data_IF_111455852401
#
_entry.id   IF_111455852401
#
_cell.length_a   1.000
_cell.length_b   1.000
_cell.length_c   1.000
_cell.angle_alpha   90.00
_cell.angle_beta   90.00
_cell.angle_gamma   90.00
#
_symmetry.space_group_name_H-M   'P 1'
#
loop_
_entity.id
_entity.type
_entity.pdbx_description
1 polymer ?
#
# COMPACT_ATOMS: atom_id res chain seq x y z
N UNK A 1 -4.73 -19.47 -24.97
CA UNK A 1 -5.72 -19.86 -24.08
C UNK A 1 -5.95 -18.60 -22.97
N UNK A 2 -6.57 -18.33 -23.41
CA UNK A 2 -7.08 -16.88 -21.91
C UNK A 2 -7.44 -17.88 -21.05
N UNK A 3 -6.27 -17.18 -20.18
CA UNK A 3 -6.30 -18.02 -18.90
C UNK A 3 -7.38 -17.64 -17.84
N UNK A 4 -7.16 -18.50 -17.14
CA UNK A 4 -8.63 -19.01 -15.99
C UNK A 4 -8.30 -17.82 -14.55
N UNK A 5 -8.70 -16.72 -14.60
CA UNK A 5 -8.15 -15.84 -13.66
C UNK A 5 -8.29 -14.56 -13.80
N UNK A 6 -8.53 -13.41 -12.96
CA UNK A 6 -8.72 -11.63 -13.06
C UNK A 6 -6.91 -11.56 -13.39
N UNK A 7 -7.10 -10.15 -14.13
CA UNK A 7 -5.63 -9.81 -14.53
C UNK A 7 -5.23 -8.42 -13.48
N UNK A 8 -4.21 -7.89 -13.68
CA UNK A 8 -3.51 -6.48 -12.87
C UNK A 8 -4.74 -5.21 -13.12
N UNK A 9 -5.34 -5.51 -14.14
CA UNK A 9 -6.38 -3.98 -14.21
C UNK A 9 -7.32 -4.31 -13.40
N UNK A 10 -8.21 -5.37 -13.53
CA UNK A 10 -9.47 -6.05 -13.07
C UNK A 10 -9.43 -6.18 -11.49
N UNK A 11 -8.12 -6.49 -11.14
CA UNK A 11 -7.60 -6.41 -9.72
C UNK A 11 -7.19 -5.18 -9.05
N UNK A 12 -6.81 -4.51 -9.82
CA UNK A 12 -6.63 -2.56 -9.59
C UNK A 12 -7.61 -2.28 -9.07
N UNK A 13 -9.17 -2.17 -10.33
CA UNK A 13 -10.24 -1.55 -10.21
C UNK A 13 -11.18 -2.43 -9.12
N UNK A 14 -10.69 -3.29 -8.89
CA UNK A 14 -11.53 -4.16 -7.59
C UNK A 14 -10.94 -3.50 -6.29
N UNK A 15 -9.87 -3.34 -6.26
CA UNK A 15 -8.99 -2.80 -5.07
C UNK A 15 -9.33 -1.67 -4.86
N UNK A 16 -9.18 -0.62 -6.07
CA UNK A 16 -10.14 0.72 -5.86
C UNK A 16 -10.99 0.89 -5.67
N UNK A 17 -11.84 -0.21 -6.02
CA UNK A 17 -13.74 0.14 -4.73
C UNK A 17 -13.62 0.07 -3.75
N UNK A 18 -12.70 -1.13 -3.76
CA UNK A 18 -12.42 -1.65 -1.88
C UNK A 18 -12.10 -0.20 -0.67
N UNK A 19 -10.84 0.50 -1.78
CA UNK A 19 -10.20 1.57 -1.01
C UNK A 19 -11.01 2.80 -0.54
N UNK A 20 -12.51 3.04 -0.81
CA UNK A 20 -13.15 3.81 -0.74
C UNK A 20 -13.93 3.46 0.43
N UNK A 21 -14.35 2.32 0.97
CA UNK A 21 -14.30 1.93 1.92
C UNK A 21 -13.74 2.39 2.97
N UNK A 22 -12.91 2.12 3.10
CA UNK A 22 -11.33 2.20 3.78
C UNK A 22 -11.31 3.65 4.48
N UNK A 23 -12.28 4.79 3.97
CA UNK A 23 -12.27 5.86 4.64
C UNK A 23 -14.04 6.82 4.60
N UNK A 24 -14.49 5.64 4.15
CA UNK A 24 -16.08 6.47 3.87
C UNK A 24 -16.25 6.48 5.33
N UNK A 25 -15.73 6.29 6.18
CA UNK A 25 -15.97 6.59 8.09
C UNK A 25 -15.75 7.84 8.19
N UNK A 26 -14.73 8.82 7.46
CA UNK A 26 -14.56 10.13 7.58
C UNK A 26 -15.37 10.72 7.88
N UNK A 27 -16.65 10.78 6.80
CA UNK A 27 -17.82 11.33 6.37
C UNK A 27 -18.32 11.28 7.47
N UNK A 28 -19.24 12.22 8.14
CA UNK A 28 -19.61 12.03 9.54
C UNK A 28 -20.84 11.77 9.60
N UNK A 29 -21.62 10.87 10.42
CA UNK A 29 -22.92 10.28 10.35
C UNK A 29 -23.35 9.30 9.01
N UNK A 30 -22.50 9.20 8.20
CA UNK A 30 -22.27 8.02 6.88
C UNK A 30 -22.70 6.65 7.29
N UNK A 31 -21.61 6.14 8.35
CA UNK A 31 -21.33 4.65 8.83
C UNK A 31 -21.85 4.80 10.14
N UNK A 32 -22.51 3.98 10.40
CA UNK A 32 -23.02 3.24 12.09
C UNK A 32 -21.87 3.36 13.12
N UNK A 33 -21.51 3.87 13.96
CA UNK A 33 -20.62 3.71 15.34
C UNK A 33 -20.06 2.43 15.44
N UNK A 34 -18.54 2.17 15.55
CA UNK A 34 -18.30 0.99 15.77
C UNK A 34 -18.09 0.44 14.41
N UNK A 35 -18.03 0.68 13.36
CA UNK A 35 -18.36 -0.19 11.75
C UNK A 35 -16.89 0.57 11.35
N UNK A 36 -16.35 1.57 11.55
CA UNK A 36 -15.07 1.94 11.30
C UNK A 36 -14.26 0.42 11.42
N UNK A 37 -13.86 0.30 12.18
CA UNK A 37 -12.82 -1.49 12.70
C UNK A 37 -13.46 -2.26 11.39
N UNK A 38 -14.57 -2.56 11.52
CA UNK A 38 -14.77 -3.80 10.65
C UNK A 38 -14.57 -3.24 8.73
N UNK A 39 -15.24 -1.89 8.61
CA UNK A 39 -14.67 -1.43 7.46
C UNK A 39 -13.01 -1.16 7.22
N UNK A 40 -12.36 -1.02 8.19
CA UNK A 40 -10.87 -0.80 8.55
C UNK A 40 -9.81 -2.02 7.96
N UNK A 41 -10.51 -3.40 8.65
CA UNK A 41 -10.53 -4.57 8.72
C UNK A 41 -10.69 -5.09 7.36
N UNK A 42 -11.62 -5.11 6.62
CA UNK A 42 -11.71 -5.63 4.93
C UNK A 42 -11.11 -5.29 4.15
N UNK A 43 -10.34 -3.80 4.23
CA UNK A 43 -9.86 -3.27 3.26
C UNK A 43 -8.22 -3.45 3.39
N UNK A 44 -7.75 -3.94 4.74
CA UNK A 44 -5.95 -4.07 4.69
C UNK A 44 -5.32 -4.45 3.49
N UNK A 45 -6.30 -5.78 2.83
CA UNK A 45 -5.89 -6.43 1.46
C UNK A 45 -5.19 -5.25 0.54
N UNK A 46 -5.57 -4.12 0.68
CA UNK A 46 -5.93 -3.07 -0.37
C UNK A 46 -4.27 -2.88 -0.54
N UNK A 47 -3.82 -2.02 0.63
CA UNK A 47 -2.62 -1.44 0.30
C UNK A 47 -1.10 -2.33 0.15
N UNK A 48 -1.42 -3.58 0.12
CA UNK A 48 -0.52 -4.66 0.04
C UNK A 48 -0.85 -5.05 -1.47
N UNK A 49 -2.28 -5.38 -2.12
CA UNK A 49 -2.23 -5.45 -3.35
C UNK A 49 -1.28 -4.60 -4.28
N UNK A 50 -2.17 -3.13 -3.93
CA UNK A 50 -1.05 -2.06 -4.98
C UNK A 50 0.33 -2.30 -4.52
N UNK A 51 0.79 -2.99 -3.24
CA UNK A 51 2.47 -2.97 -3.19
C UNK A 51 2.61 -4.31 -3.95
N UNK A 52 2.39 -5.74 -4.30
CA UNK A 52 2.43 -6.89 -4.90
C UNK A 52 2.24 -5.75 -6.40
N UNK A 53 1.88 -5.00 -6.62
CA UNK A 53 1.26 -4.75 -8.14
C UNK A 53 3.21 -3.38 -8.49
N UNK A 54 3.44 -3.14 -7.81
CA UNK A 54 4.66 -2.21 -7.55
C UNK A 54 5.59 -2.92 -7.27
N UNK A 55 5.90 -3.78 -7.04
CA UNK A 55 7.49 -5.38 -6.92
C UNK A 55 7.10 -5.70 -8.23
N UNK A 56 5.64 -5.38 -8.98
CA UNK A 56 5.47 -6.60 -10.35
C UNK A 56 5.79 -4.94 -11.30
N UNK A 57 5.64 -3.96 -11.29
CA UNK A 57 5.80 -2.78 -12.13
C UNK A 57 7.66 -2.66 -11.66
N UNK A 58 7.89 -3.02 -10.55
CA UNK A 58 9.58 -3.11 -10.66
C UNK A 58 10.30 -4.28 -11.54
N UNK A 59 9.82 -5.32 -11.20
CA UNK A 59 10.07 -6.18 -12.15
C UNK A 59 9.80 -6.27 -13.75
N UNK A 60 9.22 -5.80 -14.27
CA UNK A 60 8.86 -5.82 -15.55
C UNK A 60 9.23 -4.30 -16.72
N UNK A 61 9.76 -3.29 -15.47
CA UNK A 61 10.06 -2.18 -15.99
C UNK A 61 11.96 -2.02 -16.80
N UNK A 62 11.81 -1.42 -17.11
CA UNK A 62 13.02 -1.19 -18.28
C UNK A 62 13.49 -0.08 -17.50
N UNK A 63 13.10 1.13 -17.06
CA UNK A 63 13.86 2.07 -16.20
C UNK A 63 13.36 2.28 -14.87
N UNK A 64 14.01 1.32 -13.87
CA UNK A 64 13.28 1.65 -12.70
C UNK A 64 13.44 2.72 -11.70
N UNK A 65 14.48 3.89 -12.29
CA UNK A 65 14.55 5.08 -11.82
C UNK A 65 13.60 5.91 -12.25
N UNK A 66 13.27 6.34 -13.26
CA UNK A 66 12.44 6.79 -13.59
C UNK A 66 10.79 6.60 -13.48
N UNK A 67 10.76 4.73 -12.61
CA UNK A 67 9.82 4.52 -12.34
C UNK A 67 9.44 5.11 -11.32
N UNK A 68 10.36 4.76 -10.17
CA UNK A 68 10.81 5.48 -8.73
C UNK A 68 10.58 7.07 -8.92
N UNK A 69 10.75 7.89 -9.65
CA UNK A 69 10.75 9.31 -9.59
C UNK A 69 9.39 9.64 -9.87
N UNK A 70 8.46 8.61 -11.11
CA UNK A 70 6.96 8.93 -11.27
C UNK A 70 5.89 8.40 -9.47
N UNK A 71 6.45 7.65 -8.74
CA UNK A 71 5.98 7.44 -7.74
C UNK A 71 5.74 8.71 -6.56
N UNK A 72 7.43 9.41 -6.24
CA UNK A 72 7.71 10.31 -5.90
C UNK A 72 7.27 11.74 -6.31
N UNK A 73 6.93 11.82 -7.50
CA UNK A 73 6.43 12.77 -8.05
C UNK A 73 4.82 12.86 -7.64
N UNK A 74 4.45 11.52 -7.47
CA UNK A 74 2.38 12.12 -6.85
C UNK A 74 2.82 11.73 -5.79
N UNK A 75 4.00 10.89 -4.81
CA UNK A 75 4.05 11.54 -3.49
C UNK A 75 3.59 12.79 -2.69
N UNK A 76 4.50 13.54 -3.67
CA UNK A 76 4.71 14.81 -3.34
C UNK A 76 3.26 15.68 -3.72
N UNK A 77 2.87 15.62 -5.10
CA UNK A 77 1.60 15.97 -5.06
C UNK A 77 0.40 15.69 -4.52
N UNK A 78 0.27 14.27 -4.25
CA UNK A 78 -0.45 14.17 -2.53
C UNK A 78 -0.23 15.19 -1.66
N UNK A 79 0.94 14.81 -1.06
CA UNK A 79 1.68 15.30 0.01
C UNK A 79 0.90 17.21 0.09
N UNK A 80 1.14 18.00 -0.99
CA UNK A 80 1.09 19.03 -1.22
C UNK A 80 -0.68 19.21 -0.83
N UNK A 81 -1.51 18.40 -1.59
CA UNK A 81 -2.76 18.69 -1.79
C UNK A 81 -3.64 18.42 -0.41
N UNK A 82 -3.18 17.72 -0.17
CA UNK A 82 -3.52 17.06 1.82
C UNK A 82 -3.13 18.05 2.55
N UNK A 83 -1.96 18.59 2.82
CA UNK A 83 -1.04 20.20 3.56
C UNK A 83 -2.07 21.19 2.85
N UNK A 84 -2.98 21.34 1.85
CA UNK A 84 -3.56 22.60 1.02
C UNK A 84 -5.12 22.34 1.96
N UNK A 85 -5.55 21.27 2.07
CA UNK A 85 -6.81 21.10 2.19
C UNK A 85 -7.33 20.72 3.86
N UNK A 86 -5.69 20.29 4.15
CA UNK A 86 -5.81 20.32 6.00
C UNK A 86 -5.90 21.91 6.16
N UNK A 87 -5.20 22.65 5.66
CA UNK A 87 -5.15 24.10 6.10
C UNK A 87 -6.38 24.76 6.27
N UNK A 88 -7.03 24.07 5.18
CA UNK A 88 -8.59 24.59 4.62
C UNK A 88 -9.26 24.21 5.56
N UNK A 89 -9.31 23.26 6.19
CA UNK A 89 -10.41 22.52 6.57
C UNK A 89 -9.82 22.27 8.34
N UNK A 90 -8.76 22.49 8.59
CA UNK A 90 -8.87 22.08 10.03
C UNK A 90 -9.45 22.66 11.41
N UNK A 91 -9.96 23.65 10.76
CA UNK A 91 -11.65 24.46 11.65
C UNK A 91 -12.11 23.47 12.01
N UNK A 92 -12.97 22.78 11.33
CA UNK A 92 -13.72 21.59 10.97
C UNK A 92 -13.25 20.32 11.72
N UNK A 93 -11.79 20.25 12.05
CA UNK A 93 -11.04 18.79 12.46
C UNK A 93 -11.23 17.92 11.59
N UNK A 94 -10.40 18.26 10.33
CA UNK A 94 -10.79 17.37 9.22
C UNK A 94 -8.91 17.53 9.00
N UNK A 95 -8.41 16.30 8.81
CA UNK A 95 -6.85 16.18 8.51
C UNK A 95 -6.69 15.16 7.97
N UNK A 96 -6.22 15.64 6.40
CA UNK A 96 -5.46 14.26 5.61
C UNK A 96 -4.24 13.94 5.41
N UNK A 97 -3.82 13.12 6.76
CA UNK A 97 -2.47 12.61 6.80
C UNK A 97 -2.08 11.31 5.88
N UNK A 98 -2.69 11.10 5.66
CA UNK A 98 -2.69 8.94 4.29
C UNK A 98 -1.83 9.73 3.33
N UNK A 99 -0.87 9.15 2.60
CA UNK A 99 0.20 8.87 1.21
C UNK A 99 0.64 7.79 0.98
N UNK A 100 0.16 7.17 0.77
CA UNK A 100 0.64 5.43 -0.06
C UNK A 100 1.42 5.62 -1.06
N UNK A 101 1.48 6.93 -1.55
CA UNK A 101 2.37 7.01 -3.06
C UNK A 101 3.88 7.21 -2.18
N UNK A 102 4.08 7.71 -0.93
CA UNK A 102 5.30 7.50 -0.53
C UNK A 102 6.15 6.48 0.00
N UNK A 103 4.60 5.70 0.68
CA UNK A 103 5.39 4.04 1.20
C UNK A 103 5.54 3.24 -0.37
N UNK A 104 5.28 3.57 -1.25
CA UNK A 104 5.56 2.73 -2.47
C UNK A 104 6.57 2.73 -3.14
N UNK A 105 6.74 4.27 -2.96
CA UNK A 105 7.90 5.13 -3.45
C UNK A 105 9.34 5.04 -2.62
N UNK A 106 9.38 4.87 -1.30
CA UNK A 106 10.73 3.77 -0.41
C UNK A 106 10.28 2.68 -0.87
N UNK A 107 9.15 1.51 -1.00
CA UNK A 107 9.53 0.33 -1.26
C UNK A 107 10.00 -0.16 -2.60
N UNK A 108 9.48 0.85 -3.66
CA UNK A 108 10.26 0.71 -4.94
C UNK A 108 12.03 1.34 -4.91
N UNK A 109 12.38 2.14 -4.31
CA UNK A 109 13.70 2.71 -3.72
C UNK A 109 14.40 1.53 -3.14
N UNK A 110 14.00 1.19 -1.98
CA UNK A 110 14.52 0.07 -1.14
C UNK A 110 14.90 -1.05 -2.58
N UNK A 111 13.71 -1.66 -3.10
CA UNK A 111 14.43 -3.09 -3.88
C UNK A 111 15.73 -2.35 -4.70
N UNK A 112 15.43 -1.46 -5.45
CA UNK A 112 16.16 -0.50 -6.33
C UNK A 112 17.74 -0.53 -6.17
N UNK A 113 17.61 -0.06 -4.50
CA UNK A 113 18.92 -0.16 -3.70
C UNK A 113 19.58 -1.33 -3.42
N UNK A 114 19.21 -2.24 -2.89
CA UNK A 114 19.43 -4.06 -2.96
C UNK A 114 19.75 -4.33 -3.97
N UNK A 115 18.54 -4.55 -5.01
CA UNK A 115 18.56 -5.36 -6.11
C UNK A 115 19.22 -4.49 -7.78
N UNK A 116 19.52 -3.13 -7.46
CA UNK A 116 19.61 -2.85 -9.08
C UNK A 116 19.01 -2.40 -9.13
N UNK A 117 19.50 -0.58 -10.07
CA UNK A 117 18.06 0.10 -10.91
C UNK A 117 18.15 -0.07 -12.32
N UNK A 118 18.37 -1.21 -12.95
CA UNK A 118 18.79 -1.81 -14.58
C UNK A 118 18.12 -3.32 -14.20
N UNK A 119 17.81 -4.11 -15.09
CA UNK A 119 17.48 -5.45 -15.24
C UNK A 119 18.73 -6.11 -16.20
N UNK A 120 19.60 -5.25 -16.44
CA UNK A 120 21.08 -5.59 -17.32
C UNK A 120 22.32 -5.86 -16.78
N UNK A 121 22.23 -5.01 -15.97
CA UNK A 121 23.56 -4.71 -15.09
C UNK A 121 23.33 -4.12 -13.46
N UNK A 122 24.25 -4.77 -12.83
CA UNK A 122 25.28 -3.60 -11.63
C UNK A 122 25.15 -4.02 -10.24
N UNK A 123 24.55 -5.76 -10.07
CA UNK A 123 24.53 -5.90 -8.52
C UNK A 123 26.01 -6.70 -8.45
N UNK A 124 26.76 -7.40 -9.27
CA UNK A 124 27.55 -8.08 -9.56
C UNK A 124 28.76 -7.47 -9.36
N UNK A 125 29.32 -6.30 -10.23
CA UNK A 125 29.89 -5.79 -10.49
C UNK A 125 30.34 -3.90 -10.05
N UNK A 126 29.12 -3.80 -8.74
CA UNK A 126 29.29 -2.60 -8.19
C UNK A 126 30.25 -2.50 -7.40
N UNK A 127 31.47 -1.51 -7.06
CA UNK A 127 32.45 -1.39 -6.36
C UNK A 127 31.87 -0.65 -4.83
N UNK A 128 30.09 0.32 -5.44
CA UNK A 128 29.59 0.45 -3.79
C UNK A 128 28.58 -0.08 -2.92
N UNK A 129 28.86 -2.18 -3.44
CA UNK A 129 27.69 -2.22 -3.23
C UNK A 129 27.16 -2.13 -1.31
N UNK A 130 27.99 -2.32 -1.04
CA UNK A 130 27.82 -1.88 1.00
C UNK A 130 27.01 -0.59 1.07
N UNK A 131 27.51 0.25 0.48
CA UNK A 131 26.86 1.83 0.38
C UNK A 131 24.95 1.44 -0.24
N UNK A 132 25.14 1.12 -0.70
CA UNK A 132 23.71 1.09 -1.50
C UNK A 132 23.10 0.25 -0.57
N UNK A 133 23.48 -1.28 -0.25
CA UNK A 133 22.28 -2.31 0.98
C UNK A 133 22.43 -1.58 2.27
N UNK A 134 23.64 -0.44 2.71
CA UNK A 134 22.96 0.25 3.91
C UNK A 134 22.21 1.53 3.58
N UNK A 135 22.17 2.04 2.53
CA UNK A 135 20.90 3.04 2.09
C UNK A 135 19.68 2.62 1.99
N UNK A 136 19.50 1.14 1.56
CA UNK A 136 18.32 0.79 1.52
C UNK A 136 18.09 0.07 2.68
N UNK A 137 18.61 -0.44 3.57
CA UNK A 137 18.27 -0.80 5.03
C UNK A 137 17.70 1.16 5.29
N UNK A 138 18.25 2.10 5.41
CA UNK A 138 18.03 3.01 6.14
C UNK A 138 16.63 3.51 5.51
N UNK A 139 16.64 3.56 3.83
CA UNK A 139 15.21 3.78 3.60
C UNK A 139 14.29 2.70 4.05
N UNK A 140 14.39 1.45 4.16
CA UNK A 140 13.14 0.47 4.83
C UNK A 140 13.03 0.99 6.34
N UNK A 141 14.48 1.46 7.07
CA UNK A 141 13.83 1.63 8.51
C UNK A 141 12.85 3.21 8.23
N UNK A 142 13.73 3.91 7.65
CA UNK A 142 12.72 5.51 8.10
C UNK A 142 11.21 5.22 6.78
N UNK A 143 11.11 4.23 6.10
CA UNK A 143 9.63 4.17 5.64
C UNK A 143 8.63 3.40 6.46
N UNK A 144 9.27 2.44 7.69
CA UNK A 144 8.73 1.96 8.63
C UNK A 144 7.69 2.68 9.45
N UNK A 145 9.05 4.19 9.97
CA UNK A 145 9.04 4.55 10.79
C UNK A 145 8.17 6.03 10.45
N UNK A 146 8.06 5.97 9.34
CA UNK A 146 7.51 7.92 8.77
C UNK A 146 6.38 7.79 8.04
N UNK A 147 6.54 6.15 7.08
CA UNK A 147 4.95 6.10 5.78
C UNK A 147 3.96 5.61 5.96
N UNK A 148 2.89 5.98 5.51
CA UNK A 148 1.57 5.17 6.09
C UNK A 148 1.74 3.42 5.50
N UNK A 149 1.21 2.82 6.65
CA UNK A 149 1.09 1.37 6.78
C UNK A 149 2.68 0.81 6.31
N UNK A 150 3.41 1.27 6.34
CA UNK A 150 5.19 1.06 6.37
C UNK A 150 5.31 -0.28 7.03
N UNK A 151 4.85 -0.40 8.15
CA UNK A 151 4.81 -1.44 8.59
C UNK A 151 4.55 -2.95 8.07
N UNK A 152 3.71 -2.98 7.34
CA UNK A 152 3.30 -3.79 6.65
C UNK A 152 3.46 -3.96 5.23
N UNK A 153 3.49 -2.86 4.74
CA UNK A 153 3.49 -2.82 2.95
C UNK A 153 5.11 -2.87 2.52
N UNK A 154 6.03 -2.70 3.19
CA UNK A 154 7.50 -2.89 3.18
C UNK A 154 8.23 -3.81 3.24
N UNK A 155 8.19 -4.67 4.31
CA UNK A 155 7.90 -6.26 4.90
C UNK A 155 7.69 -6.81 3.36
N UNK A 156 6.12 -6.73 3.18
CA UNK A 156 5.50 -7.39 2.27
C UNK A 156 5.85 -7.11 0.87
N UNK A 157 6.41 -6.34 0.19
CA UNK A 157 7.41 -5.99 -0.71
C UNK A 157 8.68 -6.84 -1.11
N UNK A 158 9.53 -6.60 0.25
CA UNK A 158 10.58 -7.29 -0.28
C UNK A 158 10.35 -8.48 -0.16
N UNK A 159 9.48 -9.68 1.03
CA UNK A 159 9.03 -10.84 0.77
C UNK A 159 8.88 -11.34 -0.37
N UNK A 160 7.86 -10.45 -1.01
CA UNK A 160 7.11 -10.73 -2.61
C UNK A 160 8.25 -10.52 -3.47
N UNK A 161 9.23 -9.55 -3.56
CA UNK A 161 10.48 -9.92 -4.23
C UNK A 161 11.42 -10.95 -3.87
N UNK A 162 11.57 -11.52 -2.58
CA UNK A 162 12.91 -12.28 -2.32
C UNK A 162 11.91 -13.66 -2.98
N UNK A 163 10.68 -14.12 -2.73
CA UNK A 163 10.28 -15.16 -3.08
C UNK A 163 9.50 -15.38 -3.93
N UNK A 164 9.43 -14.56 -4.98
CA UNK A 164 8.97 -14.30 -6.24
C UNK A 164 8.71 -15.56 -6.85
N UNK A 165 9.72 -16.43 -6.94
CA UNK A 165 9.48 -17.54 -8.12
C UNK A 165 9.06 -19.05 -7.34
N UNK A 166 9.09 -18.35 -5.66
CA UNK A 166 8.58 -19.75 -4.54
C UNK A 166 7.61 -19.53 -4.29
N UNK A 167 5.96 -19.52 -4.57
CA UNK A 167 5.01 -19.13 -4.11
C UNK A 167 4.39 -19.47 -2.69
N UNK A 168 4.99 -20.93 -2.58
CA UNK A 168 4.89 -21.29 -1.19
C UNK A 168 5.01 -20.42 -0.06
N UNK A 169 6.54 -20.21 -0.83
CA UNK A 169 7.67 -19.54 0.88
C UNK A 169 7.04 -18.15 0.79
N UNK A 170 6.81 -17.44 -0.33
CA UNK A 170 6.11 -15.98 -0.61
C UNK A 170 4.80 -16.65 0.44
N UNK A 171 3.84 -17.19 0.11
CA UNK A 171 2.73 -17.40 1.23
C UNK A 171 2.76 -17.32 2.51
N UNK A 172 3.99 -18.00 2.87
CA UNK A 172 4.41 -18.65 4.35
C UNK A 172 5.39 -17.31 4.78
N UNK A 173 5.48 -16.81 3.88
CA UNK A 173 6.06 -15.43 4.72
C UNK A 173 5.79 -14.37 5.04
N UNK A 174 4.18 -14.24 4.46
CA UNK A 174 3.35 -13.76 4.45
C UNK A 174 2.53 -14.15 5.82
N UNK A 175 1.81 -14.98 5.79
CA UNK A 175 1.85 -15.42 7.22
C UNK A 175 2.45 -15.32 8.52
N UNK A 176 3.33 -15.72 8.50
CA UNK A 176 4.78 -15.57 9.30
C UNK A 176 4.81 -14.08 9.63
N UNK A 177 4.70 -13.13 8.52
CA UNK A 177 4.63 -11.26 8.73
C UNK A 177 3.70 -11.19 9.56
N UNK A 178 2.27 -11.32 8.96
CA UNK A 178 0.79 -11.40 9.67
C UNK A 178 0.69 -11.46 11.02
N UNK A 179 1.28 -12.85 11.30
CA UNK A 179 1.84 -13.27 12.74
C UNK A 179 1.98 -12.53 13.61
N UNK A 180 3.44 -11.90 13.13
CA UNK A 180 4.29 -10.91 13.76
C UNK A 180 3.65 -9.50 14.34
N UNK A 181 3.14 -9.09 13.22
CA UNK A 181 2.01 -8.08 13.05
C UNK A 181 0.49 -8.24 14.12
N UNK A 182 0.04 -9.50 13.87
CA UNK A 182 -1.03 -9.67 14.74
C UNK A 182 -0.27 -9.53 16.39
N UNK A 183 0.46 -10.13 16.84
CA UNK A 183 1.45 -10.34 18.24
C UNK A 183 1.64 -8.77 18.45
N UNK A 184 2.24 -8.03 17.80
CA UNK A 184 2.43 -6.60 18.51
C UNK A 184 0.90 -5.98 18.40
N UNK A 185 -0.14 -6.08 17.96
CA UNK A 185 -1.19 -5.67 17.43
C UNK A 185 -2.63 -6.26 18.80
N UNK A 186 -2.27 -6.76 19.31
CA UNK A 186 -2.75 -7.69 20.49
C UNK A 186 -2.84 -7.04 21.41
N UNK A 187 -4.01 -6.71 22.04
CA UNK A 187 -3.62 -6.25 23.42
C UNK A 187 -5.18 -6.58 23.98
N UNK A 188 -5.27 -7.04 25.50
CA UNK A 188 -6.25 -7.64 26.11
C UNK A 188 -7.36 -6.38 26.92
N UNK A 189 -8.08 -6.20 27.00
CA UNK A 189 -8.84 -4.83 27.16
C UNK A 189 -9.84 -5.57 28.69
N UNK A 190 -10.37 -4.78 29.64
CA UNK A 190 -11.64 -5.45 30.68
C UNK A 190 -13.17 -5.95 29.99
N UNK A 191 -12.81 -5.52 28.66
CA UNK A 191 -14.47 -5.86 27.81
C UNK A 191 -13.63 -6.39 26.46
N UNK A 192 -14.53 -7.77 26.05
CA UNK A 192 -14.31 -8.29 25.37
C UNK A 192 -14.95 -7.78 23.61
N UNK A 193 -15.49 -6.82 24.34
CA UNK A 193 -16.08 -5.65 22.83
C UNK A 193 -14.82 -4.36 22.36
N UNK A 194 -14.15 -3.97 23.62
CA UNK A 194 -12.83 -3.28 23.78
C UNK A 194 -11.79 -3.70 22.70
N UNK A 195 -11.41 -5.32 23.27
CA UNK A 195 -10.31 -5.53 22.70
C UNK A 195 -10.61 -5.71 21.10
N UNK A 196 -12.17 -6.17 20.65
CA UNK A 196 -12.37 -6.63 19.86
C UNK A 196 -12.26 -5.59 18.50
N UNK A 197 -13.22 -4.55 19.33
CA UNK A 197 -12.83 -2.86 18.92
C UNK A 197 -11.67 -2.46 18.50
N UNK A 198 -10.73 -2.73 19.31
CA UNK A 198 -8.96 -1.99 19.56
C UNK A 198 -8.22 -2.92 18.53
N UNK A 199 -8.66 -4.16 18.21
CA UNK A 199 -7.60 -5.69 17.34
C UNK A 199 -8.11 -5.09 15.53
N UNK A 200 -9.51 -4.63 15.52
CA UNK A 200 -9.99 -4.33 14.52
C UNK A 200 -9.87 -3.06 13.94
N UNK A 201 -9.38 -1.97 15.15
CA UNK A 201 -8.82 -1.09 14.48
C UNK A 201 -7.37 -1.11 14.42
N UNK A 202 -6.56 -1.58 14.91
CA UNK A 202 -5.01 -1.77 14.77
C UNK A 202 -5.06 -3.16 13.96
N UNK A 203 -5.83 -3.52 12.57
CA UNK A 203 -5.84 -4.28 11.91
C UNK A 203 -5.08 -4.82 10.95
N UNK A 204 -3.61 -4.01 10.42
CA UNK A 204 -2.71 -4.15 9.70
C UNK A 204 -2.22 -5.88 9.52
N UNK A 205 -1.81 -6.80 10.60
CA UNK A 205 -2.72 -7.88 10.02
C UNK A 205 -3.01 -8.52 9.88
N UNK A 206 -4.49 -8.59 9.02
CA UNK A 206 -5.36 -8.60 7.98
C UNK A 206 -4.85 -8.01 6.95
N UNK A 207 -3.78 -7.97 6.37
CA UNK A 207 -2.75 -8.01 4.86
C UNK A 207 -3.15 -8.90 4.17
N UNK A 208 -2.97 -9.99 4.97
CA UNK A 208 -3.13 -11.36 4.35
C UNK A 208 -4.26 -12.09 3.80
N UNK A 209 -5.83 -11.08 3.80
CA UNK A 209 -6.66 -11.31 3.07
C UNK A 209 -6.25 -11.15 1.66
N UNK A 210 -5.41 -10.44 1.20
CA UNK A 210 -5.26 -10.32 -0.12
C UNK A 210 -4.52 -11.86 -0.63
N UNK A 211 -4.35 -12.70 0.25
CA UNK A 211 -4.22 -13.79 -0.73
C UNK A 211 -4.98 -14.41 -1.26
N UNK A 212 -6.27 -14.86 -0.84
CA UNK A 212 -7.21 -15.35 -2.26
C UNK A 212 -7.37 -14.45 -3.24
N UNK A 213 -7.08 -13.48 -3.43
CA UNK A 213 -6.87 -12.49 -4.45
C UNK A 213 -6.00 -12.91 -5.49
N UNK A 214 -4.80 -12.71 -4.61
CA UNK A 214 -3.68 -13.20 -5.62
C UNK A 214 -3.52 -14.95 -6.23
N UNK A 215 -4.12 -15.51 -5.28
CA UNK A 215 -4.70 -16.92 -6.02
C UNK A 215 -5.55 -17.07 -7.19
N UNK A 216 -6.33 -15.74 -7.37
CA UNK A 216 -6.94 -15.70 -8.69
C UNK A 216 -6.58 -14.76 -9.80
N UNK A 217 -5.31 -14.34 -9.01
CA UNK A 217 -4.58 -13.22 -10.08
C UNK A 217 -3.54 -14.22 -11.25
N UNK A 218 -3.64 -13.59 -12.48
CA UNK A 218 -3.33 -14.97 -13.71
C UNK A 218 -1.69 -14.06 -14.12
N UNK A 219 -1.42 -13.22 -13.58
CA UNK A 219 -0.35 -12.66 -14.31
C UNK A 219 -0.28 -11.95 -15.42
N UNK A 220 -1.65 -11.66 -15.66
CA UNK A 220 -2.02 -11.26 -16.95
C UNK A 220 -1.98 -9.24 -16.83
N UNK A 221 -1.08 -8.52 -16.98
CA UNK A 221 -1.55 -6.67 -17.43
C UNK A 221 -2.65 -6.28 -17.74
N UNK A 222 -3.40 -7.40 -18.34
CA UNK A 222 -4.93 -6.23 -18.69
C UNK A 222 -4.61 -5.08 -19.38
N UNK A 223 -6.13 -4.08 -19.51
CA UNK A 223 -5.83 -3.23 -20.17
C UNK A 223 -4.49 -1.96 -19.89
N UNK A 224 -3.54 -1.53 -21.17
CA UNK A 224 -2.56 -1.10 -20.75
C UNK A 224 -2.48 0.22 -21.34
N UNK A 225 -4.02 0.85 -22.08
CA UNK A 225 -3.85 2.20 -21.94
C UNK A 225 -2.98 3.60 -21.19
N UNK A 226 -2.98 4.67 -21.80
CA UNK A 226 -2.48 5.91 -20.93
C UNK A 226 -3.66 5.70 -20.15
N UNK A 227 -4.89 6.05 -20.52
CA UNK A 227 -5.67 6.51 -19.22
C UNK A 227 -5.74 5.40 -18.17
N UNK A 228 -5.45 4.13 -18.31
CA UNK A 228 -5.91 3.30 -17.51
C UNK A 228 -4.48 3.26 -16.39
N UNK A 229 -3.35 3.39 -17.05
CA UNK A 229 -2.27 3.85 -16.24
C UNK A 229 -2.45 4.99 -15.15
N UNK A 230 -2.74 6.24 -15.72
CA UNK A 230 -2.52 7.63 -14.83
C UNK A 230 -4.23 7.52 -14.05
N UNK A 231 -5.18 6.94 -14.24
CA UNK A 231 -6.66 6.22 -13.55
C UNK A 231 -6.22 6.30 -12.18
N UNK A 232 -5.34 5.52 -11.40
CA UNK A 232 -5.16 5.08 -10.20
C UNK A 232 -4.15 5.83 -9.74
N UNK A 233 -3.46 6.61 -10.27
CA UNK A 233 -2.41 7.56 -9.94
C UNK A 233 -3.38 9.00 -9.01
N UNK A 234 -4.30 9.25 -10.05
CA UNK A 234 -5.60 10.59 -9.98
C UNK A 234 -6.04 9.86 -8.94
N UNK A 235 -7.08 8.78 -9.22
CA UNK A 235 -7.94 8.21 -8.07
C UNK A 235 -7.32 7.97 -6.72
N UNK A 236 -6.24 7.88 -6.29
CA UNK A 236 -5.61 7.84 -4.98
C UNK A 236 -6.08 9.02 -4.03
N UNK A 237 -5.67 10.36 -4.75
CA UNK A 237 -5.85 11.88 -3.95
C UNK A 237 -7.33 12.20 -4.23
N UNK A 238 -7.44 12.07 -5.27
CA UNK A 238 -9.14 12.27 -5.89
C UNK A 238 -10.26 11.60 -4.78
N UNK A 239 -9.61 9.99 -4.15
CA UNK A 239 -11.48 9.72 -3.41
C UNK A 239 -10.82 10.51 -2.16
N UNK A 240 -9.69 10.82 -1.43
CA UNK A 240 -10.17 11.14 -0.22
C UNK A 240 -9.74 12.64 -0.08
N UNK A 241 -9.35 13.45 -1.25
CA UNK A 241 -9.85 15.14 -1.20
C UNK A 241 -11.28 14.60 -1.58
N UNK A 242 -12.46 14.10 -1.83
CA UNK A 242 -13.74 14.11 -2.28
C UNK A 242 -14.26 14.21 -0.72
N UNK A 243 -13.69 12.95 -0.26
CA UNK A 243 -14.19 12.02 1.31
C UNK A 243 -14.35 14.14 2.03
N UNK A 244 -13.03 14.32 2.24
CA UNK A 244 -12.80 15.32 3.11
C UNK A 244 -13.29 16.63 2.50
N UNK A 245 -13.98 16.59 1.36
CA UNK A 245 -15.06 17.79 0.82
C UNK A 245 -16.45 17.54 1.54
N UNK A 246 -16.73 16.39 1.10
CA UNK A 246 -18.14 15.80 1.47
C UNK A 246 -18.33 16.28 3.34
N UNK A 247 -17.07 15.67 4.01
CA UNK A 247 -17.38 16.09 5.42
C UNK A 247 -17.18 17.32 5.24
N UNK A 248 -16.38 18.11 5.03
CA UNK A 248 -16.23 19.37 5.43
C UNK A 248 -18.09 20.32 5.20
N UNK A 249 -18.51 19.97 4.27
CA UNK A 249 -20.27 19.80 4.21
C UNK A 249 -20.91 19.56 4.93
N UNK A 250 -21.07 18.27 5.45
CA UNK A 250 -21.82 17.66 6.62
C UNK A 250 -21.80 17.92 7.94
N UNK A 251 -20.61 18.16 8.13
CA UNK A 251 -20.04 18.75 9.71
C UNK A 251 -20.14 20.11 9.52
#
# INVERSE_FOLDING_TARGET
MKSKGINAFQLKLFMAFLMVFDHISQIPGLVPDGWDGVLHALTRCVGVAFAFMAVEGFLHTRNRLAYNMRLFFWAALMQTGNCILTLLFQEKGIYLTHNIFLTLACGVLMLSLFFGFSENGGAAKDRKRGLRIAAGVLVLLAGLLFSEGGMALLPFMLLTYLFRNQVFFRNLSYVVWAGVLFAMSIQIYPTLQDTLSMLLYNSDWLFITVLPLLHFYNGERGSSSKWSKYFFYIFYPAHLWLIALIAFWVK
#
